data_IF_224754752835
#
_entry.id   IF_224754752835
#
_cell.length_a   1.000
_cell.length_b   1.000
_cell.length_c   1.000
_cell.angle_alpha   90.00
_cell.angle_beta   90.00
_cell.angle_gamma   90.00
#
_symmetry.space_group_name_H-M   'P 1'
#
loop_
_entity.id
_entity.type
_entity.pdbx_description
1 polymer ?
#
# COMPACT_ATOMS: atom_id res chain seq x y z
N UNK A 1 -7.85 14.72 -4.18
CA UNK A 1 -7.52 13.17 -4.69
C UNK A 1 -7.22 13.54 -6.36
N UNK A 2 -6.35 12.67 -6.78
CA UNK A 2 -6.17 12.80 -8.45
C UNK A 2 -7.09 11.77 -9.05
N UNK A 3 -8.39 12.37 -9.42
CA UNK A 3 -9.26 11.19 -10.26
C UNK A 3 -8.48 10.40 -10.87
N UNK A 4 -7.39 10.70 -11.47
CA UNK A 4 -6.80 9.34 -12.29
C UNK A 4 -6.66 8.32 -12.05
N UNK A 5 -6.25 8.21 -10.32
CA UNK A 5 -6.13 6.82 -9.66
C UNK A 5 -7.47 6.49 -9.30
N UNK A 6 -8.32 6.92 -9.34
CA UNK A 6 -9.48 6.60 -9.01
C UNK A 6 -10.35 5.58 -9.99
N UNK A 7 -9.82 4.49 -9.95
CA UNK A 7 -10.68 3.31 -10.77
C UNK A 7 -11.19 2.18 -10.32
N UNK A 8 -12.02 1.40 -10.95
CA UNK A 8 -12.61 0.37 -10.15
C UNK A 8 -11.50 -0.83 -9.61
N UNK A 9 -10.32 -0.70 -10.31
CA UNK A 9 -9.24 -1.62 -9.88
C UNK A 9 -8.33 -1.45 -8.88
N UNK A 10 -8.57 0.06 -8.77
CA UNK A 10 -7.66 0.42 -7.23
C UNK A 10 -8.59 0.53 -6.40
N UNK A 11 -10.22 0.79 -6.41
CA UNK A 11 -11.24 0.38 -5.57
C UNK A 11 -11.39 -1.49 -4.59
N UNK A 12 -10.84 -1.63 -5.92
CA UNK A 12 -10.97 -3.24 -5.82
C UNK A 12 -9.45 -3.59 -4.67
N UNK A 13 -8.79 -2.99 -5.03
CA UNK A 13 -7.29 -3.21 -4.67
C UNK A 13 -7.76 -2.53 -2.99
N UNK A 14 -8.04 -1.62 -2.93
CA UNK A 14 -8.01 -1.23 -1.54
C UNK A 14 -9.11 -2.28 -0.69
N UNK A 15 -9.98 -2.05 -1.26
CA UNK A 15 -10.76 -3.22 -0.82
C UNK A 15 -10.41 -4.37 -0.11
N UNK A 16 -9.56 -4.81 -0.80
CA UNK A 16 -9.14 -6.16 -0.31
C UNK A 16 -7.70 -5.56 0.73
N UNK A 17 -6.88 -4.63 0.65
CA UNK A 17 -5.96 -4.58 1.54
C UNK A 17 -6.76 -3.84 3.16
N UNK A 18 -8.37 -3.74 2.82
CA UNK A 18 -8.96 -3.64 4.50
C UNK A 18 -9.41 -4.73 4.97
N UNK A 19 -9.10 -5.78 4.36
CA UNK A 19 -9.48 -6.89 5.18
C UNK A 19 -8.39 -7.68 5.61
N UNK A 20 -7.16 -6.98 5.39
CA UNK A 20 -6.25 -7.81 5.86
C UNK A 20 -5.94 -7.34 7.39
N UNK A 21 -5.78 -8.18 8.58
CA UNK A 21 -5.61 -8.05 9.80
C UNK A 21 -4.07 -8.33 10.55
N UNK A 22 -3.63 -8.85 9.74
CA UNK A 22 -2.57 -9.35 10.56
C UNK A 22 -1.18 -9.37 9.59
N UNK A 23 0.41 -9.10 9.88
CA UNK A 23 1.45 -8.52 9.21
C UNK A 23 1.87 -10.08 8.53
N UNK A 24 1.18 -11.28 8.67
CA UNK A 24 1.30 -12.32 7.48
C UNK A 24 0.65 -12.25 6.68
N UNK A 25 -1.08 -11.53 6.98
CA UNK A 25 -2.07 -11.43 5.98
C UNK A 25 -1.40 -10.24 4.96
N UNK A 26 -0.79 -9.12 5.42
CA UNK A 26 -0.21 -8.73 4.78
C UNK A 26 0.79 -9.21 3.76
N UNK A 27 2.06 -9.57 4.26
CA UNK A 27 3.14 -10.33 3.28
C UNK A 27 2.32 -11.44 2.29
N UNK A 28 1.45 -11.98 2.75
CA UNK A 28 1.05 -13.04 1.57
C UNK A 28 0.78 -12.12 0.34
N UNK A 29 -0.56 -11.29 0.82
CA UNK A 29 -1.14 -10.44 -0.01
C UNK A 29 0.05 -9.73 -1.26
N UNK A 30 0.88 -8.91 -0.30
CA UNK A 30 1.73 -8.32 -1.58
C UNK A 30 2.51 -8.56 -2.04
N UNK A 31 3.37 -10.42 -1.58
CA UNK A 31 4.05 -10.80 -2.57
C UNK A 31 3.60 -11.49 -4.01
N UNK A 32 1.87 -11.60 -3.52
CA UNK A 32 0.98 -12.13 -4.57
C UNK A 32 0.98 -10.85 -5.64
N UNK A 33 0.87 -9.74 -5.22
CA UNK A 33 0.54 -8.30 -6.11
C UNK A 33 1.88 -7.40 -6.24
N UNK A 34 2.66 -7.58 -5.59
CA UNK A 34 4.12 -6.76 -5.67
C UNK A 34 5.59 -7.62 -6.04
N UNK A 35 6.37 -7.35 -6.84
CA UNK A 35 7.58 -7.57 -6.86
C UNK A 35 8.21 -7.35 -5.36
N UNK A 36 9.54 -8.15 -5.26
CA UNK A 36 10.30 -7.64 -4.14
C UNK A 36 10.53 -6.13 -4.09
N UNK A 37 11.25 -5.38 -5.17
CA UNK A 37 11.56 -4.33 -5.81
C UNK A 37 10.54 -2.82 -4.76
N UNK A 38 9.12 -3.59 -5.56
CA UNK A 38 8.38 -2.86 -5.63
C UNK A 38 7.68 -2.47 -3.96
N UNK A 39 7.52 -3.64 -3.35
CA UNK A 39 7.72 -3.49 -1.93
C UNK A 39 7.60 -2.42 -1.42
N UNK A 40 9.39 -2.90 -1.48
CA UNK A 40 10.33 -1.98 -0.64
C UNK A 40 10.47 -0.90 -1.03
N UNK A 41 10.40 -0.11 -2.72
CA UNK A 41 9.75 1.25 -2.44
C UNK A 41 8.65 1.69 -2.21
N UNK A 42 7.77 0.99 -1.98
CA UNK A 42 6.35 1.37 -1.58
C UNK A 42 6.64 1.59 0.20
N UNK A 43 7.82 0.82 0.63
CA UNK A 43 7.64 0.73 2.12
C UNK A 43 8.66 1.97 2.36
N UNK A 44 9.61 2.54 1.43
CA UNK A 44 10.52 3.11 2.08
C UNK A 44 9.54 4.58 1.74
N UNK A 45 8.84 4.67 0.70
CA UNK A 45 7.70 6.21 0.44
C UNK A 45 6.82 6.22 1.36
N UNK A 46 6.30 5.11 2.05
CA UNK A 46 5.51 5.49 3.55
C UNK A 46 6.63 6.03 4.60
N UNK A 47 7.55 5.46 4.89
CA UNK A 47 8.48 6.14 5.95
C UNK A 47 8.50 7.72 5.66
N UNK A 48 8.60 7.96 4.71
CA UNK A 48 8.90 9.37 4.01
C UNK A 48 7.73 10.40 4.73
N UNK A 49 6.78 9.70 4.14
CA UNK A 49 5.54 9.85 4.85
C UNK A 49 4.89 10.85 6.09
N UNK A 50 5.23 9.15 6.57
CA UNK A 50 5.31 9.35 7.86
C UNK A 50 6.40 10.00 8.89
N UNK A 51 7.15 10.43 8.32
CA UNK A 51 8.12 11.52 8.91
C UNK A 51 7.63 12.75 8.57
N UNK A 52 6.90 13.09 7.32
CA UNK A 52 6.91 14.25 6.84
C UNK A 52 5.33 14.76 8.20
N UNK A 53 4.59 13.86 8.17
CA UNK A 53 3.60 14.13 9.11
C UNK A 53 3.77 14.47 10.31
N UNK A 54 4.53 13.16 10.85
CA UNK A 54 5.02 13.74 12.07
C UNK A 54 5.96 14.84 12.37
N UNK A 55 6.20 15.62 11.32
CA UNK A 55 7.49 17.16 11.76
C UNK A 55 6.31 18.41 11.70
N UNK A 56 5.16 18.40 11.73
CA UNK A 56 4.10 19.34 11.80
C UNK A 56 3.85 20.23 13.14
#
# INVERSE_FOLDING_TARGET
MNKKIKTDAVDHLFEAILTLKTPEECYAFFEDVCTVNELLSLSQRYEVAKMLREKR
#
